data_IF_315518136710
#
_entry.id   IF_315518136710
#
_cell.length_a   1.000
_cell.length_b   1.000
_cell.length_c   1.000
_cell.angle_alpha   90.00
_cell.angle_beta   90.00
_cell.angle_gamma   90.00
#
_symmetry.space_group_name_H-M   'P 1'
#
loop_
_entity.id
_entity.type
_entity.pdbx_description
1 polymer ?
#
# COMPACT_ATOMS: atom_id res chain seq x y z
N UNK A 1 5.05 -0.58 -12.88
CA UNK A 1 4.69 -0.93 -12.26
C UNK A 1 3.05 -0.89 -12.71
N UNK A 2 2.70 -2.52 -12.41
CA UNK A 2 0.92 -2.70 -13.07
C UNK A 2 -0.05 -1.72 -11.61
N UNK A 3 -0.82 -1.40 -12.49
CA UNK A 3 -2.15 -0.98 -11.35
C UNK A 3 -2.64 -2.08 -10.89
N UNK A 4 -3.34 -1.93 -10.17
CA UNK A 4 -4.50 -2.76 -9.11
C UNK A 4 -5.57 -2.12 -8.66
N UNK A 5 -6.80 -2.32 -8.70
CA UNK A 5 -7.76 -2.18 -8.70
C UNK A 5 -8.74 -3.28 -7.41
N UNK A 6 -9.67 -2.71 -6.98
CA UNK A 6 -10.03 -3.55 -5.59
C UNK A 6 -11.53 -3.21 -6.13
N UNK A 7 -12.24 -4.43 -6.33
CA UNK A 7 -13.82 -4.38 -6.34
C UNK A 7 -14.75 -5.48 -5.69
N UNK A 8 -15.13 -4.65 -4.45
CA UNK A 8 -16.19 -5.22 -3.60
C UNK A 8 -18.07 -5.34 -4.06
N UNK A 9 -18.27 -6.07 -4.23
CA UNK A 9 -19.41 -6.52 -4.17
C UNK A 9 -20.62 -7.32 -3.32
N UNK A 10 -21.49 -6.04 -2.52
CA UNK A 10 -22.24 -6.72 -1.63
C UNK A 10 -23.54 -6.86 -2.03
N UNK A 11 -24.27 -7.98 -2.54
CA UNK A 11 -25.40 -8.49 -2.16
C UNK A 11 -25.75 -10.35 -2.16
N UNK A 12 -26.69 -10.14 -2.41
CA UNK A 12 -27.06 -12.27 -2.09
C UNK A 12 -27.62 -12.56 -3.64
N UNK A 13 -27.81 -11.57 -4.73
CA UNK A 13 -28.38 -12.56 -5.86
C UNK A 13 -28.36 -11.38 -6.59
N UNK A 14 -28.48 -11.37 -8.09
CA UNK A 14 -28.67 -10.18 -8.88
C UNK A 14 -27.78 -9.74 -9.81
N UNK A 15 -27.42 -9.22 -10.85
CA UNK A 15 -26.49 -8.57 -11.51
C UNK A 15 -26.33 -6.94 -11.56
N UNK A 16 -24.83 -6.39 -12.00
CA UNK A 16 -24.72 -4.84 -12.07
C UNK A 16 -23.77 -5.27 -13.28
N UNK A 17 -23.13 -3.66 -12.92
CA UNK A 17 -22.71 -3.56 -14.79
C UNK A 17 -21.40 -2.42 -14.18
N UNK A 18 -20.38 -2.62 -14.38
CA UNK A 18 -18.96 -2.01 -14.22
C UNK A 18 -18.94 -0.46 -15.30
N UNK A 19 -18.22 0.57 -15.43
CA UNK A 19 -18.25 1.74 -16.43
C UNK A 19 -16.35 1.69 -16.36
N UNK A 20 -16.22 2.32 -17.19
CA UNK A 20 -14.85 2.84 -16.73
C UNK A 20 -14.57 3.82 -18.04
N UNK A 21 -14.23 5.16 -17.68
CA UNK A 21 -13.62 6.37 -18.13
C UNK A 21 -12.48 6.10 -18.57
N UNK A 22 -13.23 6.09 -20.15
CA UNK A 22 -11.62 5.84 -21.28
C UNK A 22 -11.48 7.46 -21.91
N UNK A 23 -9.88 7.91 -22.72
CA UNK A 23 -9.52 8.67 -23.08
C UNK A 23 -10.67 8.83 -24.42
N UNK A 24 -11.10 7.85 -25.05
CA UNK A 24 -11.80 7.68 -25.82
C UNK A 24 -13.82 8.25 -26.11
N UNK A 25 -14.28 7.82 -24.33
CA UNK A 25 -15.51 7.99 -24.14
C UNK A 25 -15.89 7.03 -22.69
N UNK A 26 -17.17 7.04 -22.48
CA UNK A 26 -17.50 5.75 -21.13
C UNK A 26 -17.72 4.53 -21.67
N UNK A 27 -16.88 3.30 -20.95
CA UNK A 27 -16.89 2.19 -21.22
C UNK A 27 -17.84 1.31 -20.43
N UNK A 28 -19.21 0.54 -20.90
CA UNK A 28 -19.74 0.05 -19.68
C UNK A 28 -19.64 -1.69 -20.17
N UNK A 29 -19.44 -2.23 -19.17
CA UNK A 29 -19.50 -3.99 -19.49
C UNK A 29 -20.92 -4.10 -19.09
N UNK A 30 -21.22 -5.40 -20.06
CA UNK A 30 -22.66 -6.45 -20.24
C UNK A 30 -22.84 -6.99 -18.45
N UNK A 31 -24.03 -7.30 -18.57
CA UNK A 31 -24.66 -7.53 -16.92
C UNK A 31 -23.63 -8.90 -16.27
N UNK A 32 -23.01 -8.72 -15.61
CA UNK A 32 -22.21 -9.32 -14.35
C UNK A 32 -23.05 -9.88 -13.25
N UNK A 33 -23.14 -11.17 -12.75
CA UNK A 33 -23.62 -11.86 -11.85
C UNK A 33 -22.70 -11.13 -10.22
N UNK A 34 -23.73 -11.02 -9.36
CA UNK A 34 -22.94 -10.51 -8.06
C UNK A 34 -21.86 -11.53 -7.65
N UNK A 35 -21.99 -12.69 -8.22
CA UNK A 35 -20.93 -13.46 -7.67
C UNK A 35 -20.14 -14.16 -8.69
N UNK A 36 -19.73 -13.57 -9.97
CA UNK A 36 -18.91 -13.85 -11.09
C UNK A 36 -17.98 -14.24 -10.61
N UNK A 37 -17.44 -15.29 -11.55
CA UNK A 37 -15.89 -16.04 -11.13
C UNK A 37 -15.11 -14.89 -11.90
N UNK A 38 -13.94 -15.23 -11.28
CA UNK A 38 -12.69 -14.48 -11.19
C UNK A 38 -11.93 -14.77 -13.00
N UNK A 39 -12.09 -15.64 -13.40
CA UNK A 39 -11.76 -15.97 -14.92
C UNK A 39 -12.94 -15.49 -15.50
N UNK A 40 -14.44 -15.46 -15.50
CA UNK A 40 -15.36 -14.63 -16.42
C UNK A 40 -15.17 -13.18 -16.52
N UNK A 41 -15.17 -13.01 -14.98
CA UNK A 41 -14.54 -11.20 -15.21
C UNK A 41 -13.62 -10.89 -15.47
N UNK A 42 -12.34 -11.70 -15.53
CA UNK A 42 -10.82 -11.44 -16.19
C UNK A 42 -11.39 -11.23 -17.48
N UNK A 43 -12.17 -12.19 -18.31
CA UNK A 43 -12.36 -12.35 -19.62
C UNK A 43 -13.22 -10.56 -20.30
N UNK A 44 -14.21 -10.34 -19.60
CA UNK A 44 -15.00 -9.50 -19.72
C UNK A 44 -14.33 -8.20 -19.75
N UNK A 45 -13.25 -8.02 -18.97
CA UNK A 45 -12.32 -6.50 -18.65
C UNK A 45 -11.29 -6.71 -19.47
N UNK A 46 -11.06 -7.39 -20.04
CA UNK A 46 -9.84 -7.53 -21.25
C UNK A 46 -11.03 -7.36 -22.51
N UNK A 47 -11.99 -7.88 -22.81
CA UNK A 47 -12.19 -7.22 -23.78
C UNK A 47 -13.17 -6.07 -23.36
N UNK A 48 -13.71 -5.26 -22.68
CA UNK A 48 -13.97 -4.30 -22.42
C UNK A 48 -12.65 -3.34 -22.53
N UNK A 49 -11.72 -3.61 -22.16
CA UNK A 49 -10.36 -2.50 -22.52
C UNK A 49 -9.67 -2.89 -23.68
N UNK A 50 -9.77 -3.96 -24.45
CA UNK A 50 -8.87 -4.20 -25.59
C UNK A 50 -7.82 -4.72 -25.35
N UNK A 51 -7.89 -5.77 -24.31
CA UNK A 51 -6.39 -6.01 -23.75
C UNK A 51 -6.62 -7.66 -23.52
N UNK A 52 -5.08 -8.05 -22.99
CA UNK A 52 -5.23 -9.94 -22.72
C UNK A 52 -4.03 -9.95 -21.23
N UNK A 53 -3.57 -8.68 -20.33
CA UNK A 53 -2.94 -8.50 -19.35
C UNK A 53 -3.63 -8.68 -18.82
N UNK A 54 -4.82 -8.25 -18.67
CA UNK A 54 -6.10 -8.44 -17.27
C UNK A 54 -5.67 -9.66 -16.08
N UNK A 55 -5.30 -9.39 -15.15
CA UNK A 55 -5.67 -10.78 -13.95
C UNK A 55 -6.27 -10.41 -13.14
N UNK A 56 -7.28 -11.54 -12.81
CA UNK A 56 -8.22 -11.08 -11.28
C UNK A 56 -8.16 -12.26 -10.76
N UNK A 57 -8.24 -11.73 -9.31
CA UNK A 57 -8.10 -12.68 -8.14
C UNK A 57 -9.54 -12.66 -7.41
N UNK A 58 -10.20 -13.54 -7.25
CA UNK A 58 -11.49 -13.61 -6.24
C UNK A 58 -11.40 -14.08 -4.71
N UNK A 59 -11.79 -13.30 -3.44
CA UNK A 59 -11.92 -13.76 -2.27
C UNK A 59 -13.33 -13.73 -1.83
N UNK A 60 -13.68 -14.32 -1.30
CA UNK A 60 -15.01 -14.10 -0.88
C UNK A 60 -15.00 -14.22 0.95
N UNK A 61 -15.41 -13.25 1.79
CA UNK A 61 -15.29 -13.44 3.27
C UNK A 61 -16.64 -13.90 3.48
N UNK A 62 -17.53 -13.69 3.01
CA UNK A 62 -18.62 -13.98 3.77
C UNK A 62 -19.70 -14.83 2.45
N UNK A 63 -20.97 -15.24 2.85
CA UNK A 63 -22.33 -15.42 1.99
C UNK A 63 -22.69 -13.83 1.34
N UNK A 64 -22.31 -12.80 1.98
CA UNK A 64 -23.39 -11.44 1.50
C UNK A 64 -22.08 -10.70 0.80
N UNK A 65 -21.01 -11.12 0.89
CA UNK A 65 -19.84 -9.47 0.24
C UNK A 65 -18.74 -10.99 -0.50
N UNK A 66 -18.10 -10.09 -1.53
CA UNK A 66 -17.10 -10.76 -3.09
C UNK A 66 -16.44 -9.60 -3.21
N UNK A 67 -15.20 -9.71 -2.90
CA UNK A 67 -14.00 -9.22 -3.00
C UNK A 67 -12.96 -9.21 -4.20
N UNK A 68 -13.00 -8.51 -5.83
CA UNK A 68 -11.82 -9.10 -6.50
C UNK A 68 -10.81 -8.29 -6.63
N UNK A 69 -9.37 -8.85 -6.53
CA UNK A 69 -8.10 -7.60 -7.00
C UNK A 69 -8.00 -7.74 -8.37
N UNK A 70 -8.19 -6.96 -9.20
CA UNK A 70 -8.03 -6.68 -10.46
C UNK A 70 -6.38 -6.38 -10.48
N UNK A 71 -5.39 -6.81 -11.20
CA UNK A 71 -4.33 -6.38 -11.58
C UNK A 71 -4.21 -5.92 -13.42
N UNK A 72 -3.90 -5.09 -13.64
CA UNK A 72 -4.09 -4.20 -14.79
C UNK A 72 -2.26 -4.76 -16.05
N UNK A 73 -2.17 -6.06 -16.05
CA UNK A 73 -1.31 -6.17 -16.93
C UNK A 73 -1.03 -6.22 -18.10
N UNK A 74 0.28 -6.75 -18.73
CA UNK A 74 0.70 -6.66 -20.13
C UNK A 74 0.74 -5.85 -20.72
N UNK A 75 -0.23 -5.12 -21.41
CA UNK A 75 -0.28 -4.41 -22.41
C UNK A 75 -0.81 -2.79 -21.37
N UNK A 76 -1.06 -2.91 -20.47
CA UNK A 76 -1.58 -2.07 -20.14
C UNK A 76 -0.86 -1.75 -18.43
N UNK A 77 0.14 -3.16 -18.29
CA UNK A 77 0.92 -2.60 -17.36
C UNK A 77 1.99 -0.73 -17.51
N UNK A 78 2.06 -0.54 -15.88
CA UNK A 78 2.35 0.57 -15.88
C UNK A 78 1.67 2.22 -16.63
N UNK A 79 0.57 1.71 -16.72
CA UNK A 79 -0.37 3.04 -17.49
C UNK A 79 -1.42 3.71 -15.85
N UNK A 80 -1.31 4.48 -15.65
CA UNK A 80 -2.25 4.87 -14.41
C UNK A 80 -3.75 4.97 -15.42
N UNK A 81 -4.43 4.45 -15.18
CA UNK A 81 -6.12 4.01 -15.46
C UNK A 81 -6.71 4.93 -14.70
N UNK A 82 -8.47 5.21 -15.32
CA UNK A 82 -8.79 5.33 -14.85
C UNK A 82 -9.70 4.35 -13.85
N UNK A 83 -10.16 4.72 -12.69
CA UNK A 83 -10.80 3.93 -11.86
C UNK A 83 -12.23 3.38 -12.70
N UNK A 84 -11.84 2.07 -11.83
CA UNK A 84 -13.89 1.34 -12.50
C UNK A 84 -14.76 1.84 -11.81
N UNK A 85 -15.84 2.04 -11.96
CA UNK A 85 -17.34 2.67 -11.65
C UNK A 85 -17.89 1.56 -11.08
N UNK A 86 -19.23 1.67 -10.33
CA UNK A 86 -20.19 0.81 -10.68
C UNK A 86 -21.06 1.81 -11.37
N UNK A 87 -21.66 1.09 -12.63
CA UNK A 87 -22.12 1.76 -13.80
C UNK A 87 -23.92 2.50 -13.07
N UNK A 88 -24.32 1.81 -12.28
CA UNK A 88 -25.49 1.60 -11.69
C UNK A 88 -25.94 2.83 -10.59
N UNK A 89 -26.82 2.66 -9.72
CA UNK A 89 -27.25 3.21 -8.67
C UNK A 89 -28.01 2.03 -7.88
N UNK A 90 -28.49 2.32 -6.57
CA UNK A 90 -28.83 1.31 -5.70
C UNK A 90 -30.42 0.79 -5.93
N UNK A 91 -31.16 1.97 -6.82
CA UNK A 91 -31.89 2.59 -7.45
C UNK A 91 -32.47 1.83 -8.86
N UNK A 92 -30.88 1.62 -9.81
CA UNK A 92 -31.31 1.09 -11.20
C UNK A 92 -30.72 -0.17 -11.32
N UNK A 93 -30.16 -0.71 -10.32
CA UNK A 93 -29.59 -2.12 -9.89
C UNK A 93 -30.63 -3.58 -10.23
N UNK A 94 -29.85 -4.58 -10.52
CA UNK A 94 -30.77 -5.52 -10.28
C UNK A 94 -30.30 -7.18 -8.96
N UNK A 95 -28.98 -6.05 -8.66
CA UNK A 95 -28.33 -6.75 -7.29
C UNK A 95 -29.90 -6.82 -6.16
N UNK A 96 -29.41 -7.75 -5.21
CA UNK A 96 -30.76 -8.00 -4.05
C UNK A 96 -29.74 -7.65 -2.91
N UNK A 97 -30.55 -6.88 -2.02
CA UNK A 97 -29.62 -7.26 -0.61
C UNK A 97 -30.36 -8.52 0.43
N UNK A 98 -29.15 -8.68 1.26
CA UNK A 98 -29.44 -9.46 2.28
C UNK A 98 -30.07 -9.26 3.49
N UNK A 99 -31.03 -9.41 3.60
CA UNK A 99 -32.32 -9.50 5.28
C UNK A 99 -31.08 -8.43 6.18
N UNK A 100 -31.82 -7.01 6.49
CA UNK A 100 -31.13 -6.15 7.38
C UNK A 100 -29.89 -5.55 6.55
N UNK A 101 -29.68 -5.74 5.12
CA UNK A 101 -28.84 -4.94 4.68
C UNK A 101 -28.59 -4.08 3.64
N UNK A 102 -27.98 -3.70 3.09
CA UNK A 102 -28.28 -3.03 1.51
C UNK A 102 -27.22 -3.66 0.13
N UNK A 103 -27.46 -3.35 -0.90
CA UNK A 103 -26.92 -3.84 -1.96
C UNK A 103 -25.66 -2.56 -2.11
N UNK A 104 -24.32 -2.62 -2.24
CA UNK A 104 -23.41 -1.66 -2.70
C UNK A 104 -22.25 -2.56 -3.75
N UNK A 105 -21.72 -1.91 -5.06
CA UNK A 105 -20.74 -2.12 -5.50
C UNK A 105 -19.21 -0.64 -5.46
N UNK A 106 -18.29 -1.16 -4.49
CA UNK A 106 -17.22 -0.14 -4.57
C UNK A 106 -16.09 -0.73 -5.30
N UNK A 107 -15.44 0.10 -5.82
CA UNK A 107 -14.27 -0.06 -6.37
C UNK A 107 -13.42 1.25 -5.89
N UNK A 108 -11.94 0.91 -5.04
CA UNK A 108 -11.06 1.68 -4.81
C UNK A 108 -9.51 1.14 -5.33
N UNK A 109 -9.06 2.02 -5.93
CA UNK A 109 -7.50 2.07 -6.63
C UNK A 109 -6.76 1.92 -5.49
N UNK A 110 -5.96 -0.16 -5.41
CA UNK A 110 -4.90 -0.39 -4.73
C UNK A 110 -3.67 0.33 -4.64
N UNK A 111 -3.19 0.44 -6.18
CA UNK A 111 -1.61 0.87 -6.76
C UNK A 111 -1.77 0.86 -7.89
N UNK A 112 -1.47 2.09 -8.19
CA UNK A 112 -1.49 3.19 -9.55
C UNK A 112 -0.58 2.46 -10.37
N UNK A 113 -1.10 2.17 -11.83
CA UNK A 113 0.14 1.77 -12.71
C UNK A 113 1.05 3.17 -13.12
N UNK A 114 2.48 2.60 -13.16
CA UNK A 114 3.66 3.82 -13.42
C UNK A 114 4.64 2.96 -13.75
N UNK A 115 4.97 3.92 -16.17
CA UNK A 115 5.82 3.02 -16.57
C UNK A 115 7.64 4.06 -15.83
N UNK A 116 7.42 4.87 -15.17
CA UNK A 116 8.61 5.58 -14.30
C UNK A 116 8.03 4.70 -12.89
N UNK A 117 8.47 4.16 -12.52
CA UNK A 117 8.25 3.27 -11.18
C UNK A 117 9.27 4.31 -10.24
N UNK A 118 9.06 4.87 -9.40
CA UNK A 118 9.59 5.42 -8.42
C UNK A 118 10.58 4.34 -7.71
N UNK A 119 11.29 3.55 -7.77
CA UNK A 119 12.27 2.75 -6.87
C UNK A 119 12.08 4.19 -5.19
N UNK A 120 12.30 3.25 -4.23
CA UNK A 120 12.28 4.14 -2.94
C UNK A 120 11.01 4.66 -2.45
N UNK A 121 9.50 4.34 -2.84
CA UNK A 121 8.56 4.62 -2.54
C UNK A 121 7.80 3.83 -1.39
N UNK A 122 8.56 2.45 -0.90
CA UNK A 122 8.30 1.99 0.46
C UNK A 122 9.60 2.16 1.67
N UNK A 123 8.71 2.17 2.70
CA UNK A 123 9.81 1.92 3.89
C UNK A 123 9.28 0.93 4.82
N UNK A 124 9.85 0.37 5.32
CA UNK A 124 9.32 -0.70 6.24
C UNK A 124 9.58 0.27 7.63
N UNK A 125 9.07 -0.04 8.82
CA UNK A 125 9.51 0.09 10.13
C UNK A 125 9.27 -1.03 10.21
N UNK A 126 10.52 -1.89 11.53
CA UNK A 126 10.33 -2.63 12.47
C UNK A 126 10.66 -2.21 13.91
N UNK A 127 9.05 -2.43 14.29
CA UNK A 127 9.13 -2.11 15.87
C UNK A 127 9.80 -2.86 17.11
N UNK A 128 10.64 -2.89 17.13
CA UNK A 128 11.25 -3.40 18.88
C UNK A 128 11.14 -3.25 19.96
N UNK A 129 9.84 -2.82 20.52
CA UNK A 129 9.54 -2.51 21.73
C UNK A 129 8.46 -3.15 22.17
N UNK A 130 8.39 -3.11 23.53
CA UNK A 130 7.28 -3.72 24.59
C UNK A 130 6.39 -2.71 24.89
N UNK A 131 7.03 -1.64 24.75
CA UNK A 131 6.07 -0.21 25.33
C UNK A 131 6.48 1.35 25.17
N UNK A 132 6.08 2.53 25.07
CA UNK A 132 6.18 3.98 25.15
C UNK A 132 6.04 3.97 23.68
N UNK A 133 6.54 4.97 23.12
CA UNK A 133 6.11 6.09 21.93
C UNK A 133 7.45 6.12 21.16
N UNK A 134 7.08 6.64 19.90
CA UNK A 134 8.28 6.94 18.86
C UNK A 134 7.91 8.27 18.34
N UNK A 135 8.30 8.93 17.32
CA UNK A 135 7.87 9.69 16.29
C UNK A 135 8.47 9.80 15.26
N UNK A 136 7.85 10.11 13.77
CA UNK A 136 8.65 9.77 12.61
C UNK A 136 8.79 11.37 11.60
N UNK A 137 10.13 11.93 11.75
CA UNK A 137 10.74 12.86 10.87
C UNK A 137 10.46 13.18 9.67
N UNK A 138 10.30 13.96 8.67
CA UNK A 138 10.00 14.38 7.44
C UNK A 138 10.60 15.65 7.26
N UNK A 139 11.49 15.86 5.64
CA UNK A 139 11.40 16.97 5.38
C UNK A 139 11.41 17.46 4.22
N UNK A 140 10.51 18.75 4.34
CA UNK A 140 9.65 19.03 3.63
C UNK A 140 9.48 20.35 2.98
N UNK A 141 9.85 20.77 1.25
CA UNK A 141 9.52 22.43 0.98
C UNK A 141 9.04 22.96 1.64
N UNK A 142 9.04 24.24 1.35
CA UNK A 142 8.60 25.38 1.73
C UNK A 142 6.92 25.96 1.78
N UNK A 143 7.30 25.22 0.15
CA UNK A 143 5.18 25.39 0.04
C UNK A 143 4.26 23.88 0.37
N UNK A 144 4.95 22.77 0.41
CA UNK A 144 4.59 22.34 1.51
C UNK A 144 4.47 22.22 2.86
N UNK A 145 5.26 22.79 3.46
CA UNK A 145 4.95 23.56 4.78
C UNK A 145 4.07 24.38 5.12
N UNK A 146 3.50 25.15 3.75
CA UNK A 146 2.45 25.84 4.20
C UNK A 146 1.23 25.59 4.17
N UNK A 147 1.03 24.41 2.91
CA UNK A 147 -0.13 23.24 3.02
C UNK A 147 0.05 22.40 4.27
N UNK A 148 0.65 22.39 4.89
CA UNK A 148 0.44 21.57 6.30
C UNK A 148 0.45 22.50 7.73
N UNK A 149 0.85 24.18 7.66
CA UNK A 149 0.19 25.17 8.53
C UNK A 149 -0.91 25.48 8.66
N UNK A 150 -1.59 25.54 6.94
CA UNK A 150 -2.90 26.18 7.10
C UNK A 150 -3.46 24.87 7.85
N UNK A 151 -3.49 23.46 7.69
CA UNK A 151 -4.32 22.44 8.36
C UNK A 151 -4.09 22.15 9.70
N UNK A 152 -3.18 23.24 10.28
CA UNK A 152 -3.07 22.45 11.63
C UNK A 152 -4.37 23.13 12.82
N UNK A 153 -4.92 24.32 12.32
CA UNK A 153 -5.97 25.12 12.84
C UNK A 153 -7.14 24.21 12.77
N UNK A 154 -7.39 23.37 12.64
CA UNK A 154 -8.63 22.45 12.01
C UNK A 154 -8.29 20.88 12.64
N UNK A 155 -7.29 20.40 12.93
CA UNK A 155 -6.74 19.27 13.35
C UNK A 155 -6.79 18.73 14.87
N UNK A 156 -7.11 17.67 15.45
CA UNK A 156 -7.41 17.12 16.26
C UNK A 156 -6.23 16.91 16.82
N UNK A 157 -6.01 17.57 18.23
CA UNK A 157 -4.55 17.77 18.95
C UNK A 157 -4.10 16.74 19.13
N UNK A 158 -4.57 15.87 19.22
CA UNK A 158 -3.35 14.35 19.29
C UNK A 158 -2.61 14.02 17.98
N UNK A 159 -3.03 14.70 16.76
CA UNK A 159 -1.97 14.30 15.35
C UNK A 159 -1.55 15.24 15.10
N UNK A 160 -1.69 16.44 15.24
CA UNK A 160 -0.93 17.34 15.03
C UNK A 160 0.48 17.42 15.68
N UNK A 161 1.21 17.54 13.95
CA UNK A 161 2.69 17.06 13.90
C UNK A 161 3.85 19.17 14.57
N UNK A 162 4.82 18.58 14.84
CA UNK A 162 5.31 19.77 14.92
C UNK A 162 6.10 20.42 13.84
N UNK A 163 6.09 21.54 13.41
CA UNK A 163 6.91 22.15 12.09
C UNK A 163 7.98 22.79 12.70
N UNK A 164 9.27 22.79 11.94
CA UNK A 164 10.39 23.67 12.63
C UNK A 164 10.82 24.30 10.84
N UNK A 165 9.85 25.27 10.61
CA UNK A 165 10.21 25.97 9.19
C UNK A 165 11.56 26.41 8.91
N UNK A 166 12.47 26.37 9.73
CA UNK A 166 14.10 26.92 9.62
C UNK A 166 14.79 25.82 9.12
N UNK A 167 14.16 24.50 9.01
CA UNK A 167 15.28 23.36 8.77
C UNK A 167 14.39 22.54 7.78
N UNK A 168 12.72 22.73 8.05
CA UNK A 168 12.20 22.34 7.07
C UNK A 168 11.36 20.75 7.63
N UNK A 169 11.91 20.53 8.71
CA UNK A 169 12.05 19.50 9.52
C UNK A 169 10.17 19.53 9.97
N UNK A 170 9.38 18.64 9.68
CA UNK A 170 7.86 17.93 10.33
C UNK A 170 8.39 16.77 11.16
N UNK A 171 7.94 16.94 12.60
CA UNK A 171 7.25 15.47 13.41
C UNK A 171 6.52 15.18 13.42
N UNK A 172 6.12 13.70 13.42
CA UNK A 172 4.70 14.15 13.91
C UNK A 172 4.09 13.75 15.72
N UNK A 173 3.22 14.18 15.57
CA UNK A 173 2.60 13.30 16.90
C UNK A 173 3.28 12.42 17.44
N UNK A 174 3.88 12.51 19.14
CA UNK A 174 3.67 11.00 19.82
C UNK A 174 3.05 9.67 19.65
N UNK A 175 3.79 8.74 18.92
CA UNK A 175 2.98 7.63 18.21
C UNK A 175 3.19 6.23 19.55
N UNK A 176 2.09 5.60 19.18
CA UNK A 176 2.61 4.58 20.22
C UNK A 176 2.98 3.39 19.63
N UNK A 177 3.87 2.58 20.51
CA UNK A 177 4.74 1.60 19.85
C UNK A 177 4.25 0.94 19.26
N UNK A 178 2.22 0.47 19.65
CA UNK A 178 1.94 -0.28 19.02
C UNK A 178 0.21 -0.24 18.40
N UNK A 179 0.77 0.97 18.12
CA UNK A 179 -0.48 1.72 16.80
C UNK A 179 -0.93 1.26 15.56
N UNK A 180 -2.39 1.26 15.65
CA UNK A 180 -2.93 0.64 14.22
C UNK A 180 -2.33 1.16 12.89
N UNK A 181 -2.32 0.48 11.66
CA UNK A 181 -2.54 1.00 10.55
C UNK A 181 -3.47 2.47 9.94
N UNK A 182 -4.53 1.96 10.46
CA UNK A 182 -5.49 2.99 10.50
C UNK A 182 -5.08 4.69 11.24
N UNK A 183 -4.39 4.14 12.32
CA UNK A 183 -4.51 5.11 13.17
C UNK A 183 -3.07 5.82 13.27
N UNK A 184 -1.98 5.11 12.67
CA UNK A 184 -1.04 5.61 12.13
C UNK A 184 -1.12 6.52 11.14
N UNK A 185 -2.18 6.35 10.17
CA UNK A 185 -2.70 6.96 8.68
C UNK A 185 -3.07 8.89 9.06
N UNK A 186 -3.64 8.71 10.43
CA UNK A 186 -4.52 9.75 10.95
C UNK A 186 -2.99 10.85 11.96
N UNK A 187 -2.14 10.13 12.31
CA UNK A 187 -0.75 10.79 12.55
C UNK A 187 -0.04 11.36 10.58
N UNK A 188 0.02 10.85 10.53
CA UNK A 188 0.51 10.92 9.01
C UNK A 188 -0.41 11.80 7.94
N UNK A 189 -1.74 11.79 7.92
CA UNK A 189 -2.47 12.41 6.99
C UNK A 189 -2.21 14.26 7.20
N UNK A 190 -1.95 14.51 8.42
CA UNK A 190 -1.77 16.37 8.46
C UNK A 190 -0.22 16.50 8.01
N UNK A 191 0.53 15.43 7.60
CA UNK A 191 1.94 16.12 6.84
C UNK A 191 1.39 15.23 5.71
N UNK A 192 1.35 14.29 5.17
CA UNK A 192 1.20 14.03 3.97
C UNK A 192 -0.05 14.27 3.19
N UNK A 193 -1.10 14.96 3.31
CA UNK A 193 -2.46 14.99 3.03
C UNK A 193 -3.03 16.44 3.42
N UNK A 194 -2.33 17.39 3.65
CA UNK A 194 -2.72 18.26 4.30
C UNK A 194 -4.10 19.22 4.09
N UNK A 195 -4.58 19.18 2.37
CA UNK A 195 -5.41 19.81 1.54
C UNK A 195 -6.25 18.86 2.19
N UNK A 196 -6.66 17.50 3.02
CA UNK A 196 -7.87 16.78 3.64
C UNK A 196 -8.34 17.58 4.36
N UNK A 197 -7.67 18.98 5.82
CA UNK A 197 -7.91 19.38 6.41
C UNK A 197 -8.50 20.52 6.32
N UNK A 198 -8.64 20.80 4.83
CA UNK A 198 -9.28 22.06 4.69
C UNK A 198 -10.94 21.84 3.19
N UNK A 199 -11.97 22.14 3.86
CA UNK A 199 -13.04 21.95 3.30
C UNK A 199 -12.82 22.25 1.90
N UNK A 200 -11.72 23.11 1.19
CA UNK A 200 -12.45 23.78 -0.66
C UNK A 200 -10.97 23.65 -0.60
N UNK A 201 -10.06 22.75 -0.56
CA UNK A 201 -9.13 22.33 -1.47
C UNK A 201 -9.45 20.74 -2.07
N UNK A 202 -8.80 20.47 -3.64
CA UNK A 202 -9.11 18.52 -3.32
C UNK A 202 -8.11 17.99 -2.37
N UNK A 203 -9.08 16.96 -1.81
CA UNK A 203 -8.53 15.54 -1.09
C UNK A 203 -7.20 14.89 -1.80
N UNK A 204 -6.51 14.94 -1.15
CA UNK A 204 -4.87 14.11 -1.59
C UNK A 204 -5.02 12.58 -0.67
N UNK A 205 -4.74 11.51 -1.77
CA UNK A 205 -3.73 10.54 -0.79
C UNK A 205 -2.91 9.97 -1.31
N UNK A 206 -2.11 10.49 -0.35
CA UNK A 206 -0.09 10.54 -1.01
C UNK A 206 0.50 9.33 0.28
N UNK A 207 -0.62 8.68 1.05
CA UNK A 207 0.08 7.45 1.71
C UNK A 207 -0.64 6.46 1.81
N UNK A 208 0.04 5.39 2.10
CA UNK A 208 -0.65 4.35 2.27
C UNK A 208 -0.03 3.69 3.57
N UNK A 209 -0.79 2.79 4.57
CA UNK A 209 -0.46 1.97 5.80
C UNK A 209 -0.83 0.74 5.93
N UNK A 210 -0.12 0.08 6.07
CA UNK A 210 0.08 -1.31 6.01
C UNK A 210 0.80 -2.14 7.75
N UNK A 211 0.22 -2.45 8.64
CA UNK A 211 0.71 -3.31 9.57
C UNK A 211 0.95 -4.59 9.63
N UNK A 212 1.67 -5.55 9.93
CA UNK A 212 1.92 -6.99 10.25
C UNK A 212 3.17 -6.98 11.20
N UNK A 213 2.20 -7.34 12.38
CA UNK A 213 2.63 -8.34 13.40
C UNK A 213 3.33 -6.36 14.12
N UNK A 214 4.81 -6.62 14.58
CA UNK A 214 5.59 -5.16 14.65
C UNK A 214 6.14 -4.90 13.64
N UNK A 215 5.98 -5.47 12.02
CA UNK A 215 6.22 -4.19 11.31
C UNK A 215 4.97 -3.84 10.51
N UNK A 216 5.50 -2.24 10.37
CA UNK A 216 4.70 -0.89 9.70
C UNK A 216 5.15 -1.04 8.56
N UNK A 217 4.20 -0.77 7.35
CA UNK A 217 4.99 -1.00 5.89
C UNK A 217 4.12 0.95 5.19
N UNK A 218 5.06 1.71 5.03
CA UNK A 218 4.63 2.57 4.10
C UNK A 218 4.27 2.91 3.12
N UNK A 219 3.58 3.16 2.38
CA UNK A 219 3.85 2.97 0.53
C UNK A 219 3.43 4.73 0.58
N UNK A 220 4.47 5.40 -0.45
CA UNK A 220 4.59 6.58 -0.46
C UNK A 220 3.80 6.64 -1.88
N UNK A 221 2.88 7.85 -1.95
CA UNK A 221 2.29 7.69 -3.65
C UNK A 221 1.71 8.96 -3.96
N UNK A 222 1.16 9.63 -5.39
CA UNK A 222 0.70 10.53 -6.03
C UNK A 222 1.77 11.97 -5.39
N UNK A 223 1.07 12.92 -5.06
CA UNK A 223 2.16 13.88 -5.32
C UNK A 223 3.44 13.99 -4.57
N UNK A 224 3.50 13.66 -3.02
CA UNK A 224 4.44 13.12 -2.36
C UNK A 224 5.39 11.77 -2.47
N UNK A 225 4.66 11.17 -3.52
CA UNK A 225 5.48 9.70 -4.12
C UNK A 225 7.05 9.86 -3.39
N UNK A 226 8.11 10.92 -3.82
CA UNK A 226 9.14 11.12 -3.56
C UNK A 226 9.71 11.62 -1.81
N UNK A 227 8.44 11.91 -1.12
CA UNK A 227 9.51 11.34 0.02
C UNK A 227 9.35 10.40 1.06
N UNK A 228 10.24 11.03 2.38
CA UNK A 228 10.78 9.75 2.89
C UNK A 228 10.91 10.19 4.33
N UNK A 229 10.24 9.37 5.04
CA UNK A 229 11.12 9.21 6.32
C UNK A 229 12.20 9.53 6.97
N UNK A 230 12.92 10.59 7.38
CA UNK A 230 14.19 11.29 7.33
C UNK A 230 14.74 10.61 8.35
N UNK A 231 13.80 10.83 9.89
CA UNK A 231 14.47 9.90 10.64
C UNK A 231 13.58 9.56 11.89
N UNK A 232 13.79 8.61 12.70
CA UNK A 232 12.74 8.12 13.89
C UNK A 232 13.31 8.29 15.16
N UNK A 233 12.72 9.00 16.13
CA UNK A 233 13.07 9.53 17.09
C UNK A 233 12.10 8.06 18.35
N UNK A 234 13.00 7.54 18.49
CA UNK A 234 12.87 6.02 19.50
C UNK A 234 13.58 6.12 20.92
N UNK A 235 13.47 7.66 21.73
CA UNK A 235 14.42 7.72 22.76
C UNK A 235 12.88 7.45 23.88
N UNK A 236 11.67 7.52 23.46
CA UNK A 236 10.55 6.87 24.42
C UNK A 236 9.98 5.39 24.16
N UNK A 237 10.99 4.27 23.28
CA UNK A 237 10.50 3.13 23.32
C UNK A 237 11.27 2.67 24.25
N UNK A 238 10.42 1.48 24.90
CA UNK A 238 10.96 0.12 25.47
C UNK A 238 11.33 -1.15 25.40
N UNK A 239 12.02 -1.71 26.00
CA UNK A 239 12.01 -3.24 25.30
C UNK A 239 12.21 -4.52 26.35
N UNK A 240 11.12 -4.66 27.02
CA UNK A 240 11.69 -5.20 28.99
C UNK A 240 12.54 -4.37 29.89
N UNK A 241 13.50 -4.63 30.22
CA UNK A 241 14.02 -3.67 30.67
C UNK A 241 15.67 -2.69 30.10
N UNK A 242 15.11 -2.73 28.91
CA UNK A 242 15.97 -1.86 27.81
C UNK A 242 15.57 -0.95 27.00
N UNK A 243 16.00 0.21 26.36
CA UNK A 243 15.58 0.59 25.04
C UNK A 243 15.04 0.09 24.10
N UNK A 244 13.81 0.33 23.52
CA UNK A 244 13.29 -0.39 22.29
C UNK A 244 14.09 0.60 21.25
N UNK A 245 13.56 0.14 20.01
CA UNK A 245 14.37 0.50 18.54
C UNK A 245 13.02 0.53 17.34
N UNK A 246 13.53 1.04 16.17
CA UNK A 246 12.89 0.74 15.10
C UNK A 246 13.84 0.75 14.18
N UNK A 247 13.71 -0.15 13.46
CA UNK A 247 14.63 -0.49 11.88
C UNK A 247 13.73 0.17 11.42
N UNK A 248 14.53 0.77 10.38
CA UNK A 248 13.81 1.88 9.12
C UNK A 248 14.37 0.71 7.87
N UNK A 249 13.93 0.29 6.74
CA UNK A 249 14.30 -0.11 5.52
C UNK A 249 13.90 0.84 4.75
N UNK A 250 14.38 1.20 3.61
CA UNK A 250 14.03 1.79 2.24
C UNK A 250 14.39 0.49 1.35
N UNK A 251 13.27 0.23 0.59
CA UNK A 251 13.04 -0.74 -0.74
C UNK A 251 13.70 -0.65 -1.60
N UNK A 252 14.74 -0.42 -1.33
CA UNK A 252 15.71 -0.17 -2.68
C UNK A 252 16.21 -1.44 -3.74
N UNK A 253 16.54 -2.55 -2.95
CA UNK A 253 16.41 -4.02 -3.21
C UNK A 253 16.21 -5.32 -2.80
N UNK A 254 16.16 -6.11 -3.17
CA UNK A 254 15.65 -7.79 -2.29
C UNK A 254 14.28 -8.10 -1.90
N UNK A 255 14.46 -9.07 -1.09
CA UNK A 255 12.81 -9.52 -0.98
C UNK A 255 12.41 -9.69 0.52
N UNK A 256 11.33 -8.43 1.08
CA UNK A 256 11.22 -8.91 2.28
C UNK A 256 9.96 -9.96 3.03
N UNK A 257 9.65 -10.49 3.49
CA UNK A 257 8.71 -11.91 3.61
C UNK A 257 7.89 -11.50 4.96
N UNK A 258 6.40 -11.90 5.14
CA UNK A 258 5.40 -11.23 6.66
C UNK A 258 5.06 -13.07 6.40
N UNK A 259 4.64 -13.09 7.43
CA UNK A 259 3.34 -14.38 8.02
C UNK A 259 3.10 -15.34 6.99
N UNK A 260 4.85 -16.26 6.66
CA UNK A 260 5.56 -17.16 6.20
C UNK A 260 5.67 -18.24 7.31
N UNK A 261 5.56 -19.35 7.04
CA UNK A 261 6.26 -19.92 8.23
C UNK A 261 8.12 -20.72 7.54
N UNK A 262 7.98 -21.17 5.99
CA UNK A 262 8.79 -21.56 5.58
C UNK A 262 8.99 -20.75 4.13
N UNK A 263 10.35 -20.15 4.13
CA UNK A 263 10.65 -19.68 2.37
C UNK A 263 11.85 -20.51 1.59
N UNK A 264 11.26 -21.05 0.88
CA UNK A 264 12.53 -22.30 0.53
C UNK A 264 13.19 -20.79 -1.41
N UNK A 265 14.35 -20.96 -1.10
CA UNK A 265 15.21 -20.39 -2.42
C UNK A 265 16.21 -21.05 -3.15
N UNK A 266 15.72 -21.14 -4.01
CA UNK A 266 16.62 -21.95 -5.28
C UNK A 266 17.46 -20.77 -5.96
N UNK A 267 18.57 -21.00 -5.84
CA UNK A 267 19.68 -20.06 -7.06
C UNK A 267 20.39 -20.75 -7.90
N UNK A 268 20.70 -20.34 -8.75
CA UNK A 268 20.87 -20.78 -10.05
C UNK A 268 22.51 -21.62 -9.92
N UNK A 269 23.42 -22.05 -11.55
CA UNK A 269 24.16 -22.96 -11.76
C UNK A 269 25.03 -21.87 -11.73
N UNK A 270 25.32 -20.69 -11.55
CA UNK A 270 26.69 -19.44 -11.85
C UNK A 270 27.09 -19.43 -10.50
N UNK A 271 27.63 -18.05 -10.27
CA UNK A 271 28.73 -17.73 -9.30
C UNK A 271 27.40 -16.62 -8.49
N UNK A 272 26.77 -16.82 -7.11
CA UNK A 272 25.81 -16.03 -7.03
C UNK A 272 26.64 -15.57 -5.48
N UNK A 273 25.88 -14.02 -5.43
CA UNK A 273 25.79 -13.57 -4.16
C UNK A 273 24.24 -13.55 -3.44
N UNK A 274 24.21 -13.91 -1.90
CA UNK A 274 23.08 -13.12 -1.35
C UNK A 274 23.07 -12.95 -0.34
N UNK A 275 22.40 -12.12 0.40
CA UNK A 275 22.46 -11.27 1.74
C UNK A 275 21.30 -11.28 2.42
N UNK A 276 21.84 -11.80 3.58
CA UNK A 276 20.67 -12.27 4.62
C UNK A 276 20.58 -10.98 5.60
N UNK A 277 20.04 -10.01 5.65
CA UNK A 277 19.32 -9.16 6.72
C UNK A 277 18.89 -9.47 7.90
N UNK A 278 17.91 -10.48 7.93
CA UNK A 278 17.20 -11.06 8.60
C UNK A 278 16.67 -11.84 8.03
N UNK A 279 15.55 -12.99 8.73
CA UNK A 279 14.90 -14.35 8.73
C UNK A 279 13.85 -14.44 10.11
N UNK A 280 12.28 -13.95 9.41
CA UNK A 280 11.73 -14.41 10.79
C UNK A 280 10.84 -15.73 9.98
N UNK A 281 11.10 -16.13 9.49
CA UNK A 281 10.80 -17.65 8.70
C UNK A 281 11.96 -18.55 8.39
N UNK A 282 11.67 -19.84 8.74
CA UNK A 282 12.31 -21.32 8.70
C UNK A 282 12.91 -21.04 7.21
N UNK A 283 14.19 -20.39 6.97
CA UNK A 283 14.41 -20.07 5.29
C UNK A 283 15.45 -21.38 4.94
N UNK A 284 15.01 -21.69 3.89
CA UNK A 284 16.36 -22.97 3.31
C UNK A 284 16.90 -22.40 2.17
N UNK A 285 17.95 -22.32 1.26
CA UNK A 285 18.71 -21.59 0.84
C UNK A 285 19.32 -22.83 -0.30
N UNK A 286 19.17 -23.21 -1.49
CA UNK A 286 19.92 -23.74 -1.98
C UNK A 286 20.89 -23.36 -3.16
N UNK A 287 22.17 -23.00 -2.70
CA UNK A 287 22.90 -22.06 -3.73
C UNK A 287 23.05 -23.04 -4.89
N UNK A 288 22.64 -24.26 -5.62
CA UNK A 288 23.17 -25.45 -6.49
C UNK A 288 24.97 -24.87 -6.96
N UNK A 289 25.12 -24.84 -7.91
CA UNK A 289 26.67 -25.08 -8.58
C UNK A 289 27.10 -23.58 -8.50
N UNK A 290 28.61 -23.48 -8.37
CA UNK A 290 29.23 -21.90 -8.58
C UNK A 290 30.23 -21.67 -7.35
N UNK A 291 30.68 -20.55 -7.45
CA UNK A 291 31.25 -19.96 -6.28
C UNK A 291 30.51 -18.72 -6.28
N UNK A 292 29.68 -19.51 -4.92
CA UNK A 292 28.43 -18.52 -4.16
C UNK A 292 29.23 -17.87 -2.62
N UNK A 293 28.48 -16.98 -2.61
CA UNK A 293 29.35 -15.81 -1.43
C UNK A 293 28.14 -15.52 -0.42
N UNK A 294 27.81 -15.93 0.45
CA UNK A 294 26.50 -15.74 1.34
C UNK A 294 27.18 -14.88 2.63
N UNK A 295 26.04 -13.87 2.84
CA UNK A 295 26.44 -13.11 3.60
C UNK A 295 25.04 -12.81 4.89
N UNK A 296 25.04 -13.74 6.10
CA UNK A 296 24.53 -13.00 7.34
C UNK A 296 24.20 -12.17 8.41
N UNK A 297 24.20 -10.78 8.45
CA UNK A 297 24.35 -10.00 9.18
C UNK A 297 23.35 -8.93 8.96
N UNK A 298 22.42 -8.24 10.09
CA UNK A 298 21.62 -7.21 9.83
C UNK A 298 22.26 -5.72 9.31
N UNK A 299 23.33 -6.42 8.23
CA UNK A 299 23.92 -5.18 8.17
C UNK A 299 24.64 -5.44 6.53
N UNK A 300 24.49 -6.79 6.37
CA UNK A 300 24.29 -7.54 5.06
C UNK A 300 23.95 -7.00 3.41
N UNK A 301 24.73 -6.04 2.83
CA UNK A 301 24.82 -5.32 1.92
C UNK A 301 25.82 -5.98 0.78
N UNK A 302 26.43 -6.68 0.67
CA UNK A 302 27.81 -6.81 -0.49
C UNK A 302 27.03 -6.86 -1.61
N UNK A 303 27.64 -5.97 -2.41
CA UNK A 303 27.71 -6.05 -3.98
C UNK A 303 28.95 -6.69 -4.65
N UNK A 304 28.46 -7.99 -5.60
CA UNK A 304 29.27 -8.66 -6.80
C UNK A 304 30.62 -7.81 -7.11
N UNK A 305 31.80 -7.94 -6.75
CA UNK A 305 32.78 -8.10 -7.13
C UNK A 305 33.32 -7.49 -8.58
N UNK A 306 33.01 -6.38 -9.50
CA UNK A 306 33.12 -7.01 -10.76
C UNK A 306 34.57 -6.81 -11.16
#
# INVERSE_FOLDING_TARGET
VSEVQVLSVQAVSGQFRLSYDSPAGLLTTGLLSYDISAASLQAVLNQLLGSTGIRVEKYRDSRKSVTYTITFGGDLAGRNLAQLAWAETRGTTQLQPAVESSVDVEVITLRDGTTAPRNNNLQTFTVNASGGFFALQFRMDSEWLDRITRGLGTGAPAYLPTVLRGSGSVTTHAIPYDVSAAELLRYLDPILNPNNSSGGLPHTRNVAVQRIGNVLILSFQGEESGVRVQGVDVSRLTLGNGAGGVDVATRMDGINYYGIETLNIDLGSGDDLFNVQGTSATTNLRTAAGADEIYVSSTANVSPVT
#
